data_IF_704615448401
#
_entry.id   IF_704615448401
#
_cell.length_a   1.000
_cell.length_b   1.000
_cell.length_c   1.000
_cell.angle_alpha   90.00
_cell.angle_beta   90.00
_cell.angle_gamma   90.00
#
_symmetry.space_group_name_H-M   'P 1'
#
loop_
_entity.id
_entity.type
_entity.pdbx_description
1 polymer ?
#
# COMPACT_ATOMS: atom_id res chain seq x y z
N UNK A 1 6.44 7.88 12.45
CA UNK A 1 6.33 7.24 10.72
C UNK A 1 6.98 7.99 9.66
N UNK A 2 7.61 7.26 8.76
CA UNK A 2 7.82 7.87 7.57
C UNK A 2 6.89 8.65 6.29
N UNK A 3 5.89 8.37 6.76
CA UNK A 3 4.68 8.25 5.80
C UNK A 3 3.24 8.87 6.67
N UNK A 4 2.97 9.74 6.72
CA UNK A 4 1.54 10.55 8.08
C UNK A 4 0.52 10.16 7.25
N UNK A 5 -0.96 10.04 7.64
CA UNK A 5 -2.24 9.68 7.11
C UNK A 5 -2.27 11.15 6.34
N UNK A 6 -2.14 12.07 6.87
CA UNK A 6 -2.21 13.56 6.07
C UNK A 6 -1.75 13.27 4.50
N UNK A 7 -0.57 12.70 4.28
CA UNK A 7 0.29 12.65 3.03
C UNK A 7 -0.68 11.58 1.89
N UNK A 8 -1.23 10.68 2.45
CA UNK A 8 -1.71 9.55 2.15
C UNK A 8 -3.38 10.12 1.95
N UNK A 9 -3.96 10.91 2.19
CA UNK A 9 -5.41 11.90 2.06
C UNK A 9 -4.63 12.82 1.22
N UNK A 10 -3.79 13.72 0.82
CA UNK A 10 -3.08 14.72 0.32
C UNK A 10 -3.40 13.83 -1.20
N UNK A 11 -2.68 12.78 -1.41
CA UNK A 11 -2.36 12.02 -3.14
C UNK A 11 -3.47 11.18 -3.17
N UNK A 12 -4.57 10.91 -2.23
CA UNK A 12 -5.70 10.49 -2.65
C UNK A 12 -6.38 11.70 -3.48
N UNK A 13 -6.58 12.90 -2.79
CA UNK A 13 -7.28 14.14 -3.44
C UNK A 13 -6.99 14.34 -5.15
N UNK A 14 -5.65 14.71 -4.96
CA UNK A 14 -4.75 14.55 -6.26
C UNK A 14 -5.12 13.54 -7.23
N UNK A 15 -5.51 12.27 -7.09
CA UNK A 15 -5.68 11.51 -7.84
C UNK A 15 -6.95 11.62 -8.59
N UNK A 16 -7.89 11.85 -7.26
CA UNK A 16 -9.40 12.01 -7.87
C UNK A 16 -9.71 12.84 -8.71
N UNK A 17 -8.63 14.29 -8.37
CA UNK A 17 -8.61 15.48 -9.17
C UNK A 17 -8.31 15.42 -10.60
N UNK A 18 -7.50 14.44 -10.78
CA UNK A 18 -7.02 14.37 -12.21
C UNK A 18 -7.92 12.70 -12.82
N UNK A 19 -9.01 12.24 -12.08
CA UNK A 19 -9.65 11.14 -12.78
C UNK A 19 -9.06 9.97 -12.70
N UNK A 20 -7.89 9.79 -11.76
CA UNK A 20 -7.15 8.33 -12.01
C UNK A 20 -8.25 6.97 -11.09
N UNK A 21 -8.29 6.19 -11.78
CA UNK A 21 -8.63 4.89 -11.37
C UNK A 21 -7.64 4.16 -10.27
N UNK A 22 -8.13 4.33 -9.39
CA UNK A 22 -6.53 3.61 -8.01
C UNK A 22 -7.25 3.03 -6.93
N UNK A 23 -6.68 2.36 -5.64
CA UNK A 23 -6.54 1.44 -5.01
C UNK A 23 -5.79 1.97 -4.10
N UNK A 24 -5.90 2.32 -2.09
CA UNK A 24 -4.76 2.56 -1.38
C UNK A 24 -5.29 1.04 -0.60
N UNK A 25 -4.39 0.41 -0.16
CA UNK A 25 -3.78 -0.19 0.93
C UNK A 25 -3.45 0.18 2.49
N UNK A 26 -4.53 -0.14 3.49
CA UNK A 26 -3.15 0.46 4.80
C UNK A 26 -3.30 -0.63 5.72
N UNK A 27 -1.96 -0.82 5.81
CA UNK A 27 -1.78 -1.91 6.44
C UNK A 27 -1.24 -1.72 8.15
N UNK A 28 -2.31 -1.65 8.98
CA UNK A 28 -1.89 -1.34 10.26
C UNK A 28 -0.97 -2.43 10.95
N UNK A 29 -0.13 -2.03 11.80
CA UNK A 29 1.03 -2.25 12.49
C UNK A 29 2.62 -2.46 11.77
N UNK A 30 2.02 -2.55 10.17
CA UNK A 30 3.22 -1.96 9.01
C UNK A 30 4.10 -1.08 9.21
N UNK A 31 5.12 -1.19 9.63
CA UNK A 31 6.25 -0.46 9.75
C UNK A 31 6.65 -0.07 7.88
N UNK A 32 7.45 0.56 8.37
CA UNK A 32 8.17 0.78 6.67
C UNK A 32 9.06 -0.34 6.00
N UNK A 33 9.25 -0.96 4.95
CA UNK A 33 10.00 -1.98 4.55
C UNK A 33 9.25 -3.06 4.72
N UNK A 34 7.87 -2.90 5.31
CA UNK A 34 7.20 -4.47 5.92
C UNK A 34 7.51 -5.70 4.90
N UNK A 35 7.89 -5.48 3.70
CA UNK A 35 7.88 -6.74 2.98
C UNK A 35 9.55 -7.13 2.50
N UNK A 36 10.35 -6.79 3.10
CA UNK A 36 11.46 -7.12 3.47
C UNK A 36 12.01 -7.68 4.45
N UNK A 37 11.94 -9.20 4.25
CA UNK A 37 12.26 -9.88 4.83
C UNK A 37 13.71 -10.16 6.00
N UNK A 38 14.80 -9.47 5.69
CA UNK A 38 16.00 -8.85 6.44
C UNK A 38 15.45 -8.26 7.31
N UNK A 39 14.45 -7.38 6.92
CA UNK A 39 14.27 -6.34 8.10
C UNK A 39 13.77 -6.83 9.59
N UNK A 40 14.35 -5.91 10.27
CA UNK A 40 13.32 -6.07 11.78
C UNK A 40 11.71 -5.59 11.85
N UNK A 41 11.66 -4.68 10.67
CA UNK A 41 10.34 -4.06 10.23
C UNK A 41 9.44 -5.05 9.51
N UNK A 42 10.23 -6.38 9.63
CA UNK A 42 8.94 -7.36 8.60
C UNK A 42 8.23 -7.58 9.15
N UNK A 43 6.91 -7.41 8.57
CA UNK A 43 6.00 -7.98 8.77
C UNK A 43 4.67 -8.76 7.58
N UNK A 44 4.85 -10.59 8.37
CA UNK A 44 4.08 -10.93 7.21
C UNK A 44 2.85 -11.31 6.97
N UNK A 45 2.36 -10.67 7.78
CA UNK A 45 0.96 -10.71 8.07
C UNK A 45 0.50 -9.66 6.56
N UNK A 46 0.98 -8.39 6.94
CA UNK A 46 0.85 -7.48 5.53
C UNK A 46 1.88 -7.42 4.69
N UNK A 47 2.78 -8.44 4.23
CA UNK A 47 3.10 -8.99 3.07
C UNK A 47 2.56 -9.47 2.27
N UNK A 48 1.87 -10.69 2.57
CA UNK A 48 1.13 -11.37 2.19
C UNK A 48 -0.25 -11.10 1.42
N UNK A 49 -1.30 -10.10 2.54
CA UNK A 49 -1.64 -9.25 1.68
C UNK A 49 -1.58 -8.47 0.69
N UNK A 50 -0.48 -7.25 1.35
CA UNK A 50 -0.17 -6.82 -0.04
C UNK A 50 0.57 -7.15 -1.34
N UNK A 51 1.12 -8.65 -1.24
CA UNK A 51 1.09 -9.40 -2.13
C UNK A 51 -0.47 -9.81 -3.04
N UNK A 52 -1.61 -10.02 -2.24
CA UNK A 52 -2.42 -10.78 -2.90
C UNK A 52 -3.14 -10.20 -3.48
N UNK A 53 -3.39 -8.78 -3.38
CA UNK A 53 -3.74 -7.44 -4.11
C UNK A 53 -3.14 -6.99 -5.02
N UNK A 54 -1.82 -7.30 -5.14
CA UNK A 54 -1.00 -7.12 -6.22
C UNK A 54 -1.24 -8.25 -7.41
N UNK A 55 -1.12 -9.19 -7.22
CA UNK A 55 -2.14 -10.32 -8.15
C UNK A 55 -2.94 -9.99 -8.64
N UNK A 56 -4.18 -9.68 -7.73
CA UNK A 56 -5.89 -9.48 -7.90
C UNK A 56 -5.79 -7.68 -8.82
N UNK A 57 -4.79 -6.90 -8.84
CA UNK A 57 -4.24 -6.01 -9.77
C UNK A 57 -4.30 -6.39 -11.24
N UNK A 58 -3.26 -6.96 -10.93
CA UNK A 58 -2.23 -7.44 -12.31
C UNK A 58 -3.26 -8.39 -13.04
N UNK A 59 -4.57 -9.19 -12.34
CA UNK A 59 -5.62 -10.01 -13.06
C UNK A 59 -6.60 -9.43 -13.25
N UNK A 60 -6.84 -8.03 -13.22
CA UNK A 60 -7.60 -7.51 -13.78
C UNK A 60 -7.60 -6.46 -15.18
N UNK A 61 -6.49 -6.66 -15.34
CA UNK A 61 -5.82 -5.58 -16.21
C UNK A 61 -5.04 -6.26 -17.17
N UNK A 62 -4.50 -7.72 -17.16
CA UNK A 62 -3.94 -8.63 -18.03
C UNK A 62 -5.69 -10.07 -18.29
#
# INVERSE_FOLDING_TARGET
PVSPMSDVAAIALDLNEAGVSYDMEIYGGGLHSFTKWSSSDYNPDADLQSWSELLEFLSEIF
#
